data_IF_712570213251
#
_entry.id   IF_712570213251
#
_cell.length_a   1.000
_cell.length_b   1.000
_cell.length_c   1.000
_cell.angle_alpha   90.00
_cell.angle_beta   90.00
_cell.angle_gamma   90.00
#
_symmetry.space_group_name_H-M   'P 1'
#
loop_
_entity.id
_entity.type
_entity.pdbx_description
1 polymer ?
#
# COMPACT_ATOMS: atom_id res chain seq x y z
N UNK A 1 -11.65 2.50 12.93
CA UNK A 1 -10.69 2.31 11.67
C UNK A 1 -9.56 3.57 11.75
N UNK A 2 -8.78 2.79 11.54
CA UNK A 2 -7.54 4.08 11.36
C UNK A 2 -6.98 4.36 10.14
N UNK A 3 -6.96 5.55 9.48
CA UNK A 3 -6.66 5.85 8.23
C UNK A 3 -4.88 7.08 8.70
N UNK A 4 -4.59 7.14 7.68
CA UNK A 4 -3.28 7.72 7.44
C UNK A 4 -3.25 9.24 6.41
N UNK A 5 -3.63 10.05 6.71
CA UNK A 5 -3.11 11.29 5.75
C UNK A 5 -1.88 12.03 5.72
N UNK A 6 -1.58 12.41 4.89
CA UNK A 6 0.57 12.43 4.47
C UNK A 6 -0.01 13.61 3.59
N UNK A 7 1.03 14.89 4.56
CA UNK A 7 1.01 15.76 3.70
C UNK A 7 2.79 15.90 3.58
N UNK A 8 3.52 16.76 2.18
CA UNK A 8 4.52 16.84 2.42
C UNK A 8 5.16 18.22 3.04
N UNK A 9 5.99 18.44 3.63
CA UNK A 9 6.59 19.56 4.87
C UNK A 9 7.81 20.25 4.25
N UNK A 10 7.80 21.40 3.57
CA UNK A 10 9.09 21.77 3.39
C UNK A 10 9.28 22.74 4.62
N UNK A 11 10.33 22.43 5.30
CA UNK A 11 10.17 23.53 6.91
C UNK A 11 10.87 24.56 6.36
N UNK A 12 10.80 25.30 7.44
CA UNK A 12 10.98 26.82 7.67
C UNK A 12 13.28 26.64 8.62
N UNK A 13 13.88 27.48 8.03
CA UNK A 13 15.34 27.46 8.45
C UNK A 13 15.21 26.85 10.20
N UNK A 14 14.61 27.57 11.01
CA UNK A 14 13.96 26.94 12.54
C UNK A 14 13.35 25.52 12.50
N UNK A 15 12.27 25.64 11.77
CA UNK A 15 11.61 24.00 12.08
C UNK A 15 12.59 23.33 11.20
N UNK A 16 13.63 23.25 10.30
CA UNK A 16 15.12 22.78 10.21
C UNK A 16 15.63 21.68 11.09
N UNK A 17 15.90 22.87 12.05
CA UNK A 17 16.67 22.89 12.90
C UNK A 17 16.35 21.69 13.97
N UNK A 18 14.52 22.00 14.61
CA UNK A 18 13.96 21.10 15.27
C UNK A 18 14.04 20.29 14.96
N UNK A 19 13.70 19.99 13.73
CA UNK A 19 12.98 18.50 13.17
C UNK A 19 14.25 17.80 13.06
N UNK A 20 15.16 18.78 12.32
CA UNK A 20 16.69 17.79 12.54
C UNK A 20 17.62 16.79 14.11
N UNK A 21 17.29 17.73 15.19
CA UNK A 21 17.48 17.94 15.83
C UNK A 21 16.70 16.64 16.68
N UNK A 22 15.65 17.10 16.75
CA UNK A 22 14.51 15.30 17.11
C UNK A 22 14.40 14.18 16.56
N UNK A 23 14.80 14.40 14.85
CA UNK A 23 14.98 13.01 14.21
C UNK A 23 16.23 12.24 14.12
N UNK A 24 17.29 13.24 14.51
CA UNK A 24 18.76 12.72 15.17
C UNK A 24 19.09 11.88 16.29
N UNK A 25 18.43 12.61 17.53
CA UNK A 25 18.20 11.91 18.87
C UNK A 25 17.34 10.88 18.43
N UNK A 26 15.83 10.35 18.01
CA UNK A 26 15.56 9.30 17.59
C UNK A 26 16.38 7.97 17.36
N UNK A 27 17.24 8.58 16.24
CA UNK A 27 18.41 7.44 15.66
C UNK A 27 19.21 7.10 17.19
N UNK A 28 19.58 8.28 17.70
CA UNK A 28 20.46 7.67 18.58
C UNK A 28 19.96 6.70 19.72
N UNK A 29 18.72 7.13 19.82
CA UNK A 29 18.13 6.52 21.35
C UNK A 29 18.01 5.26 20.86
N UNK A 30 17.82 4.98 19.32
CA UNK A 30 17.56 3.33 18.71
C UNK A 30 18.92 2.36 19.15
N UNK A 31 20.09 3.61 19.20
CA UNK A 31 21.56 2.82 19.00
C UNK A 31 21.79 2.23 20.66
N UNK A 32 21.34 3.36 21.15
CA UNK A 32 21.74 2.90 22.68
C UNK A 32 21.26 2.12 23.20
N UNK A 33 19.76 1.91 23.12
CA UNK A 33 18.84 1.01 23.22
C UNK A 33 18.99 -0.32 22.85
N UNK A 34 19.18 -0.54 21.03
CA UNK A 34 19.85 -1.43 20.49
C UNK A 34 21.19 -2.04 20.97
N UNK A 35 21.71 -1.70 21.17
CA UNK A 35 23.09 -1.85 21.85
C UNK A 35 22.97 -2.60 23.60
N UNK A 36 22.28 -2.38 24.05
CA UNK A 36 22.12 -2.92 25.66
C UNK A 36 21.43 -3.86 25.21
N UNK A 37 20.20 -3.95 24.50
CA UNK A 37 19.54 -5.79 23.76
C UNK A 37 20.12 -6.33 23.16
N UNK A 38 21.72 -6.15 22.65
CA UNK A 38 22.61 -6.77 21.50
C UNK A 38 23.73 -7.43 23.07
N UNK A 39 23.96 -6.75 24.26
CA UNK A 39 24.91 -7.35 25.21
C UNK A 39 23.67 -7.51 26.10
N UNK A 40 22.55 -7.70 26.67
CA UNK A 40 22.02 -8.50 27.46
C UNK A 40 21.75 -9.96 27.14
N UNK A 41 22.16 -10.63 28.32
CA UNK A 41 21.33 -12.03 28.28
C UNK A 41 19.98 -12.75 28.74
N UNK A 42 19.53 -11.44 29.10
CA UNK A 42 18.52 -11.40 29.44
C UNK A 42 17.62 -10.74 28.25
N UNK A 43 16.11 -11.60 28.04
CA UNK A 43 15.44 -10.88 27.39
C UNK A 43 14.61 -9.26 28.23
N UNK A 44 14.78 -7.94 27.68
CA UNK A 44 14.60 -6.69 28.07
C UNK A 44 13.27 -6.56 27.53
N UNK A 45 11.62 -5.75 28.38
CA UNK A 45 10.94 -5.86 28.03
C UNK A 45 11.06 -4.62 27.27
N UNK A 46 9.81 -3.83 26.58
CA UNK A 46 10.12 -2.49 26.05
C UNK A 46 10.07 -1.70 27.55
N UNK A 47 9.24 -2.06 28.24
CA UNK A 47 8.44 -1.14 29.59
C UNK A 47 9.98 -1.44 30.85
N UNK A 48 10.89 -2.34 30.64
CA UNK A 48 12.13 -2.38 31.63
C UNK A 48 13.02 -1.02 31.28
N UNK A 49 13.01 -1.34 29.66
CA UNK A 49 14.29 -0.67 29.19
C UNK A 49 13.92 1.27 29.03
N UNK A 50 12.43 1.75 28.99
CA UNK A 50 11.71 2.77 28.80
C UNK A 50 12.12 3.45 30.32
N UNK A 51 12.55 2.51 31.19
CA UNK A 51 12.82 2.64 32.94
C UNK A 51 14.11 2.98 32.71
N UNK A 52 15.05 2.34 32.67
CA UNK A 52 16.51 2.12 32.54
C UNK A 52 17.05 3.43 31.57
N UNK A 53 16.61 3.68 30.48
CA UNK A 53 16.99 5.15 29.84
C UNK A 53 16.17 5.81 29.73
N UNK A 54 15.63 6.09 30.68
CA UNK A 54 15.10 7.27 31.22
C UNK A 54 15.77 8.88 31.67
N UNK A 55 16.99 8.07 31.89
CA UNK A 55 17.62 9.29 31.92
C UNK A 55 18.76 9.69 31.16
N UNK A 56 19.16 8.94 29.95
CA UNK A 56 19.80 8.70 29.09
C UNK A 56 19.67 10.12 28.64
N UNK A 57 20.43 11.15 28.23
CA UNK A 57 20.90 12.13 27.41
C UNK A 57 19.75 12.04 26.00
N UNK A 58 19.69 10.83 25.25
CA UNK A 58 19.32 11.03 24.06
C UNK A 58 17.19 10.85 24.17
N UNK A 59 17.05 10.21 24.92
CA UNK A 59 15.81 9.64 26.00
C UNK A 59 15.21 11.56 26.09
N UNK A 60 15.98 11.64 26.67
CA UNK A 60 15.72 13.58 27.75
C UNK A 60 15.60 14.58 26.14
N UNK A 61 16.16 14.16 25.59
CA UNK A 61 15.70 14.78 24.30
C UNK A 61 15.53 14.78 23.32
N UNK A 62 14.24 14.34 23.54
CA UNK A 62 12.61 13.79 23.17
C UNK A 62 11.38 14.08 24.12
N UNK A 63 10.38 14.53 23.34
CA UNK A 63 8.96 14.05 24.08
C UNK A 63 9.20 12.55 25.13
N UNK A 64 8.73 12.47 26.46
CA UNK A 64 9.00 11.29 26.84
C UNK A 64 7.87 9.92 25.98
N UNK A 65 6.87 10.21 25.28
CA UNK A 65 6.29 9.45 25.33
C UNK A 65 6.85 9.15 23.41
N UNK A 66 7.85 10.23 22.80
CA UNK A 66 8.32 9.65 21.55
C UNK A 66 9.64 9.12 22.08
N UNK A 67 10.44 9.25 23.02
CA UNK A 67 11.15 8.19 23.42
C UNK A 67 10.17 6.53 23.58
N UNK A 68 9.65 6.84 24.65
CA UNK A 68 8.99 5.41 24.47
C UNK A 68 8.52 4.66 23.10
N UNK A 69 8.50 5.26 22.09
CA UNK A 69 7.58 5.18 21.00
C UNK A 69 9.25 4.47 19.65
N UNK A 70 9.79 4.83 20.23
CA UNK A 70 11.33 4.59 19.73
C UNK A 70 11.51 3.22 20.26
N UNK A 71 11.70 2.79 22.08
CA UNK A 71 12.06 1.74 22.38
C UNK A 71 10.84 0.64 22.38
N UNK A 72 9.51 1.01 21.87
CA UNK A 72 8.43 0.02 21.34
C UNK A 72 8.79 -0.39 20.18
N UNK A 73 8.91 0.57 19.16
CA UNK A 73 9.50 0.35 17.93
C UNK A 73 10.53 -1.03 17.77
N UNK A 74 11.44 -0.26 18.73
CA UNK A 74 12.88 -1.28 18.58
C UNK A 74 12.46 -2.81 19.01
N UNK A 75 11.34 -3.03 19.80
CA UNK A 75 11.12 -4.44 20.74
C UNK A 75 10.32 -5.00 19.82
N UNK A 76 9.54 -4.06 19.15
CA UNK A 76 8.69 -4.39 18.05
C UNK A 76 10.04 -5.40 16.81
N UNK A 77 11.09 -4.88 16.40
CA UNK A 77 12.16 -5.04 15.77
C UNK A 77 12.59 -6.59 15.73
N UNK A 78 13.50 -6.50 17.22
CA UNK A 78 13.47 -7.96 18.03
C UNK A 78 12.62 -8.98 17.90
N UNK A 79 11.51 -8.64 18.23
CA UNK A 79 10.24 -9.49 18.08
C UNK A 79 10.12 -10.48 16.74
N UNK A 80 9.98 -9.03 16.04
CA UNK A 80 9.98 -10.03 14.65
C UNK A 80 11.28 -10.94 14.11
N UNK A 81 12.46 -10.17 14.45
CA UNK A 81 13.82 -11.76 14.49
C UNK A 81 13.37 -12.51 15.05
N UNK A 82 12.91 -12.61 16.23
CA UNK A 82 12.99 -13.71 17.00
C UNK A 82 12.13 -14.55 16.37
N UNK A 83 11.15 -14.53 16.02
CA UNK A 83 9.86 -14.62 15.45
C UNK A 83 10.67 -15.41 13.79
N UNK A 84 10.90 -14.89 13.31
CA UNK A 84 11.45 -14.54 12.07
C UNK A 84 12.81 -16.21 12.10
N UNK A 85 13.33 -16.27 12.98
CA UNK A 85 13.97 -17.23 13.59
C UNK A 85 13.83 -18.67 13.86
N UNK A 86 12.32 -18.64 14.73
CA UNK A 86 11.35 -19.60 15.20
C UNK A 86 11.37 -20.57 14.20
N UNK A 87 10.39 -19.65 13.16
CA UNK A 87 9.82 -20.29 11.95
C UNK A 87 10.61 -20.55 10.55
N UNK A 88 11.70 -20.53 10.94
CA UNK A 88 12.38 -20.80 9.71
C UNK A 88 12.12 -19.91 8.27
N UNK A 89 11.33 -19.06 8.61
CA UNK A 89 10.69 -18.60 7.17
C UNK A 89 11.70 -17.74 6.56
N UNK A 90 12.52 -17.53 7.09
CA UNK A 90 14.29 -16.86 6.10
C UNK A 90 15.63 -17.29 6.49
N UNK A 91 16.02 -17.89 5.70
CA UNK A 91 17.72 -18.28 5.57
C UNK A 91 18.27 -18.12 6.71
N UNK A 92 18.62 -16.67 6.42
CA UNK A 92 19.66 -15.81 7.75
C UNK A 92 18.75 -14.45 8.01
N UNK A 93 18.06 -14.85 8.79
CA UNK A 93 17.41 -13.90 9.81
C UNK A 93 18.43 -12.72 10.59
N UNK A 94 18.72 -11.21 10.71
CA UNK A 94 19.54 -10.55 10.93
C UNK A 94 18.79 -9.90 11.88
N UNK A 95 19.23 -9.92 13.05
CA UNK A 95 19.09 -8.69 14.19
C UNK A 95 18.59 -7.61 13.95
N UNK A 96 17.77 -6.03 14.50
CA UNK A 96 17.88 -4.82 13.83
C UNK A 96 19.29 -4.05 13.77
N UNK A 97 19.35 -3.68 12.65
CA UNK A 97 20.75 -3.11 12.32
C UNK A 97 20.79 -1.37 13.65
N UNK A 98 22.14 -1.81 13.56
CA UNK A 98 22.66 0.19 14.11
C UNK A 98 22.43 1.29 12.83
N UNK A 99 22.08 2.39 13.66
CA UNK A 99 21.35 3.65 12.44
C UNK A 99 22.75 4.22 12.37
N UNK A 100 23.16 4.80 10.90
CA UNK A 100 24.45 5.51 10.94
C UNK A 100 24.55 6.59 11.84
N UNK A 101 25.90 6.95 11.52
CA UNK A 101 26.53 8.43 12.51
C UNK A 101 25.55 9.51 12.10
N UNK A 102 24.95 9.71 11.10
CA UNK A 102 24.53 11.27 10.43
C UNK A 102 22.60 10.63 10.01
N UNK A 103 22.38 9.07 10.57
CA UNK A 103 21.32 9.15 10.24
C UNK A 103 19.79 10.11 11.11
N UNK A 104 18.99 10.31 10.37
CA UNK A 104 17.67 10.93 10.67
C UNK A 104 16.72 9.85 11.06
N UNK A 105 15.88 9.48 11.72
CA UNK A 105 14.38 8.91 11.95
C UNK A 105 13.44 9.51 12.18
N UNK A 106 12.06 8.28 11.50
CA UNK A 106 10.72 9.29 11.64
C UNK A 106 11.01 8.85 13.08
N UNK A 107 10.36 10.44 13.69
CA UNK A 107 9.71 10.17 14.96
C UNK A 107 8.27 10.38 15.06
N UNK A 108 7.79 9.98 16.47
CA UNK A 108 6.18 9.87 16.31
C UNK A 108 5.54 10.67 17.97
N UNK A 109 4.80 11.29 17.36
CA UNK A 109 4.41 12.05 18.66
C UNK A 109 2.60 11.34 18.81
N UNK A 110 2.44 10.94 20.34
CA UNK A 110 1.31 10.55 20.56
C UNK A 110 0.71 12.01 21.17
N UNK A 111 -0.80 11.43 21.49
CA UNK A 111 -1.99 12.46 21.61
C UNK A 111 -1.45 13.76 22.75
N UNK A 112 -0.77 13.52 23.56
CA UNK A 112 -0.38 14.49 24.57
C UNK A 112 0.63 15.10 24.18
N UNK A 113 1.52 14.86 23.33
CA UNK A 113 2.69 15.37 22.87
C UNK A 113 2.15 16.50 21.35
N UNK A 114 1.28 17.17 21.12
CA UNK A 114 0.66 17.55 20.48
C UNK A 114 -0.74 18.19 20.72
N UNK A 115 -1.19 19.33 19.34
CA UNK A 115 -2.43 19.74 19.67
C UNK A 115 -2.42 20.34 17.71
N UNK A 116 -3.79 20.35 17.83
CA UNK A 116 -3.82 21.00 16.45
C UNK A 116 -5.21 22.43 16.39
N UNK A 117 -4.44 23.40 16.33
CA UNK A 117 -5.01 24.65 16.56
C UNK A 117 -5.30 25.46 15.42
N UNK A 118 -6.38 26.24 15.12
CA UNK A 118 -6.31 26.75 13.71
C UNK A 118 -5.10 26.85 12.75
N UNK A 119 -5.65 25.18 12.64
CA UNK A 119 -4.89 24.49 11.03
C UNK A 119 -3.58 24.62 11.44
N UNK A 120 -3.08 24.69 12.65
CA UNK A 120 -1.64 24.21 12.85
C UNK A 120 -1.60 23.26 13.70
N UNK A 121 -0.71 22.07 13.76
CA UNK A 121 0.12 21.11 14.86
C UNK A 121 0.90 22.07 15.52
N UNK A 122 0.35 21.89 16.38
CA UNK A 122 1.83 22.59 17.65
C UNK A 122 2.40 21.39 18.08
N UNK A 123 3.87 21.02 18.41
CA UNK A 123 4.37 20.09 19.01
C UNK A 123 5.03 20.43 20.56
N UNK A 124 5.00 19.70 21.36
CA UNK A 124 5.62 19.84 22.55
C UNK A 124 6.95 19.31 22.40
N UNK A 125 7.84 20.45 22.95
CA UNK A 125 9.43 20.31 22.82
C UNK A 125 9.94 19.92 24.16
N UNK A 126 10.79 19.12 24.18
CA UNK A 126 11.64 18.22 25.88
C UNK A 126 12.19 19.53 26.27
N UNK A 127 11.97 19.68 28.00
CA UNK A 127 12.71 20.49 28.19
C UNK A 127 14.41 20.61 27.81
N UNK A 128 14.97 19.47 27.94
CA UNK A 128 16.61 19.32 27.60
C UNK A 128 16.78 19.61 26.13
N UNK A 129 15.21 19.48 25.11
CA UNK A 129 15.96 19.86 23.85
C UNK A 129 15.42 21.44 23.51
N UNK A 130 14.87 22.30 24.34
CA UNK A 130 15.33 23.27 24.68
C UNK A 130 16.16 23.98 24.91
N UNK A 131 16.95 23.84 25.98
CA UNK A 131 18.21 23.88 26.36
C UNK A 131 18.95 23.77 25.21
N UNK A 132 19.65 22.63 24.90
CA UNK A 132 19.85 22.27 23.64
C UNK A 132 20.01 23.02 22.48
N UNK A 133 18.80 23.76 22.23
CA UNK A 133 18.41 24.81 21.13
C UNK A 133 18.93 25.78 21.28
N UNK A 134 18.52 26.36 22.25
CA UNK A 134 18.81 27.64 22.52
C UNK A 134 20.51 27.89 23.01
N UNK A 135 21.23 27.29 23.40
CA UNK A 135 22.40 27.23 23.22
C UNK A 135 23.28 26.91 22.43
N UNK A 136 22.80 25.93 20.93
CA UNK A 136 23.68 25.92 20.14
C UNK A 136 23.06 26.82 19.18
N UNK A 137 21.98 27.07 19.06
CA UNK A 137 21.39 27.50 17.71
C UNK A 137 20.28 29.40 18.22
N UNK A 138 20.34 29.84 19.21
CA UNK A 138 19.66 30.71 20.02
C UNK A 138 17.96 30.63 19.58
N UNK A 139 17.58 29.39 19.99
CA UNK A 139 16.06 29.26 19.43
C UNK A 139 15.56 28.94 20.83
N UNK A 140 14.75 29.64 21.22
CA UNK A 140 13.79 30.45 22.50
C UNK A 140 12.45 29.31 22.42
N UNK A 141 12.28 28.74 21.23
CA UNK A 141 10.88 28.08 21.21
C UNK A 141 10.41 27.16 22.11
N UNK A 142 9.02 27.66 22.34
CA UNK A 142 8.09 26.45 23.38
C UNK A 142 7.63 25.12 22.69
N UNK A 143 7.40 25.46 20.93
CA UNK A 143 6.90 24.53 20.64
C UNK A 143 7.34 24.49 19.27
N UNK A 144 7.34 23.15 18.58
CA UNK A 144 7.34 23.60 17.03
C UNK A 144 5.94 23.57 16.61
N UNK A 145 5.95 24.70 15.61
CA UNK A 145 4.37 24.73 14.75
C UNK A 145 4.77 24.25 13.30
N UNK A 146 3.50 24.08 12.80
CA UNK A 146 4.19 22.75 11.85
C UNK A 146 2.24 23.39 10.86
N UNK A 147 2.31 24.21 10.12
CA UNK A 147 1.01 24.62 9.28
C UNK A 147 0.09 23.42 8.49
N UNK A 148 -1.08 22.91 8.61
CA UNK A 148 -1.62 21.78 8.17
C UNK A 148 -1.82 22.66 6.67
N UNK A 149 -2.05 21.22 5.48
CA UNK A 149 -1.80 21.39 4.16
C UNK A 149 -3.57 21.80 4.14
N UNK A 150 -3.67 22.88 3.12
CA UNK A 150 -5.23 23.12 3.37
C UNK A 150 -5.85 22.45 2.44
N UNK A 151 -5.60 21.27 1.67
CA UNK A 151 -6.18 20.30 0.89
C UNK A 151 -7.18 19.19 2.07
N UNK A 152 -5.98 19.54 3.38
CA UNK A 152 -6.28 18.01 4.01
C UNK A 152 -7.82 17.78 4.88
N UNK A 153 -8.64 17.42 4.32
CA UNK A 153 -9.73 17.46 5.48
C UNK A 153 -9.25 16.29 6.48
N UNK A 154 -9.84 16.76 7.87
CA UNK A 154 -9.58 15.78 9.05
C UNK A 154 -11.02 15.15 9.39
N UNK A 155 -11.45 14.46 9.02
CA UNK A 155 -12.67 13.70 9.13
C UNK A 155 -12.42 12.70 10.14
N UNK A 156 -12.08 12.94 11.35
CA UNK A 156 -11.70 12.28 13.04
C UNK A 156 -10.76 13.03 13.40
N UNK A 157 -10.65 12.35 14.90
CA UNK A 157 -9.57 12.44 15.64
C UNK A 157 -8.36 12.09 15.54
N UNK A 158 -7.31 13.19 15.48
CA UNK A 158 -5.81 12.19 15.09
C UNK A 158 -5.35 11.90 16.55
N UNK A 159 -4.78 10.40 16.37
CA UNK A 159 -4.61 9.67 17.53
C UNK A 159 -2.79 10.08 18.04
N UNK A 160 -2.19 9.85 16.00
CA UNK A 160 -0.99 10.17 16.08
C UNK A 160 -0.16 11.06 14.95
N UNK A 161 0.61 11.97 15.13
CA UNK A 161 1.67 12.06 14.13
C UNK A 161 2.78 11.77 13.81
N UNK A 162 3.09 11.22 13.03
CA UNK A 162 4.50 10.84 12.31
C UNK A 162 4.92 12.02 11.54
N UNK A 163 6.57 12.28 11.79
CA UNK A 163 7.39 13.28 10.88
C UNK A 163 8.40 11.98 10.39
N UNK A 164 8.35 11.76 9.22
CA UNK A 164 9.43 11.09 8.32
C UNK A 164 10.40 12.07 7.55
N UNK A 165 11.44 11.99 7.93
CA UNK A 165 12.50 12.62 7.09
C UNK A 165 13.04 12.16 6.16
N UNK A 166 13.47 12.78 4.54
CA UNK A 166 13.34 12.69 3.30
C UNK A 166 14.84 13.03 3.34
N UNK A 167 15.03 12.47 1.86
CA UNK A 167 16.87 12.47 1.32
C UNK A 167 16.74 13.94 1.06
N UNK A 168 16.29 14.57 0.53
CA UNK A 168 16.54 16.31 0.40
C UNK A 168 16.60 17.35 0.91
N UNK A 169 16.09 16.64 2.61
CA UNK A 169 16.08 17.92 4.24
C UNK A 169 14.42 18.43 4.14
N UNK A 170 13.91 17.75 3.34
CA UNK A 170 11.80 17.78 3.77
C UNK A 170 11.67 16.59 4.33
N UNK A 171 10.08 16.73 4.79
CA UNK A 171 9.78 15.74 5.64
C UNK A 171 8.47 15.68 5.31
N UNK A 172 7.79 14.18 5.12
CA UNK A 172 6.42 13.60 5.18
C UNK A 172 5.73 13.82 6.96
N UNK A 173 4.91 14.69 6.80
CA UNK A 173 3.81 14.31 8.08
C UNK A 173 2.53 13.57 7.69
N UNK A 174 2.46 12.46 8.57
CA UNK A 174 1.48 11.61 8.86
C UNK A 174 1.18 11.78 9.36
N UNK A 175 -0.62 11.76 9.53
CA UNK A 175 -1.26 11.92 10.60
C UNK A 175 -2.38 10.47 10.78
N UNK A 176 -2.40 9.74 11.76
CA UNK A 176 -3.20 9.01 11.79
C UNK A 176 -4.08 9.32 12.69
N UNK A 177 -5.51 9.38 11.84
CA UNK A 177 -6.52 9.57 12.16
C UNK A 177 -7.90 8.36 12.64
N UNK A 178 -8.76 8.23 13.64
CA UNK A 178 -9.13 7.61 13.87
C UNK A 178 -10.57 7.71 13.33
N UNK A 179 -11.74 7.11 12.40
CA UNK A 179 -12.69 7.34 12.07
C UNK A 179 -13.49 6.11 11.92
N UNK A 180 -15.34 6.22 12.81
CA UNK A 180 -15.66 5.53 12.99
C UNK A 180 -16.70 5.21 11.65
N UNK A 181 -16.92 3.44 11.25
CA UNK A 181 -17.18 3.38 10.13
C UNK A 181 -18.57 2.12 10.56
N UNK A 182 -19.48 2.81 9.57
CA UNK A 182 -20.53 2.10 9.64
C UNK A 182 -20.58 1.04 8.49
N UNK A 183 -21.00 -0.09 8.79
CA UNK A 183 -21.57 -1.12 7.81
C UNK A 183 -22.57 -1.09 6.65
N UNK A 184 -22.35 -0.76 5.56
CA UNK A 184 -23.80 -0.81 4.43
C UNK A 184 -24.78 -1.88 4.84
N UNK A 185 -26.53 -1.95 4.89
CA UNK A 185 -27.00 -3.03 4.90
C UNK A 185 -26.72 -3.55 4.10
N UNK A 186 -27.22 -5.17 3.97
CA UNK A 186 -26.79 -6.17 3.53
C UNK A 186 -27.72 -6.40 2.51
N UNK A 187 -27.45 -6.05 0.85
CA UNK A 187 -28.36 -6.20 -0.21
C UNK A 187 -27.83 -7.48 -0.79
N UNK A 188 -27.39 -8.44 -0.45
CA UNK A 188 -26.66 -9.70 -1.15
C UNK A 188 -26.35 -9.47 -2.33
N UNK A 189 -25.71 -8.16 -2.91
CA UNK A 189 -24.89 -8.17 -4.20
C UNK A 189 -23.40 -8.13 -3.89
N UNK A 190 -22.88 -8.91 -4.34
CA UNK A 190 -21.37 -9.37 -5.36
C UNK A 190 -20.84 -8.85 -6.27
N UNK A 191 -19.74 -8.10 -5.97
CA UNK A 191 -18.92 -8.10 -7.01
C UNK A 191 -17.60 -8.83 -7.24
N UNK A 192 -16.97 -9.39 -7.93
CA UNK A 192 -15.79 -9.99 -8.35
C UNK A 192 -14.77 -9.22 -9.01
N UNK A 193 -13.62 -9.44 -8.90
CA UNK A 193 -12.26 -9.06 -9.61
C UNK A 193 -11.14 -9.97 -9.58
N UNK A 194 -11.28 -9.90 -10.72
CA UNK A 194 -9.99 -10.52 -11.28
C UNK A 194 -8.88 -9.49 -11.55
N UNK A 195 -7.71 -9.91 -10.92
CA UNK A 195 -6.24 -8.87 -10.66
C UNK A 195 -5.14 -9.66 -12.16
N UNK A 196 -4.82 -8.11 -12.72
CA UNK A 196 -3.74 -8.74 -13.87
C UNK A 196 -3.05 -7.91 -13.99
N UNK A 197 -1.66 -8.08 -14.84
CA UNK A 197 -0.42 -7.17 -15.20
C UNK A 197 -1.00 -6.35 -16.17
N UNK A 198 -1.87 -6.72 -17.36
CA UNK A 198 -2.05 -5.73 -18.56
C UNK A 198 -3.87 -5.19 -18.38
N UNK A 199 -4.54 -6.05 -17.49
CA UNK A 199 -6.00 -5.68 -17.28
C UNK A 199 -5.51 -5.54 -15.61
N UNK A 200 -5.86 -4.06 -14.98
CA UNK A 200 -5.38 -3.89 -13.48
C UNK A 200 -6.36 -4.52 -12.45
N UNK A 201 -7.75 -4.64 -12.87
CA UNK A 201 -8.67 -5.29 -12.73
C UNK A 201 -9.91 -5.53 -13.45
N UNK A 202 -10.87 -7.07 -13.87
CA UNK A 202 -11.42 -7.37 -14.42
C UNK A 202 -12.86 -7.59 -13.50
N UNK A 203 -14.03 -6.82 -13.73
CA UNK A 203 -14.55 -6.69 -12.86
C UNK A 203 -16.37 -7.38 -13.23
N UNK A 204 -17.06 -7.98 -12.55
CA UNK A 204 -18.19 -8.80 -12.78
C UNK A 204 -19.40 -8.44 -11.22
N UNK A 205 -20.85 -8.82 -11.43
CA UNK A 205 -21.47 -8.42 -10.58
C UNK A 205 -22.43 -9.43 -10.73
N UNK A 206 -23.20 -9.69 -9.09
CA UNK A 206 -24.19 -10.56 -9.30
C UNK A 206 -25.38 -10.20 -9.34
N UNK A 207 -25.34 -9.23 -9.52
CA UNK A 207 -27.28 -7.63 -9.76
C UNK A 207 -26.83 -7.64 -11.18
N UNK A 208 -25.66 -7.75 -12.02
CA UNK A 208 -25.73 -7.17 -13.45
C UNK A 208 -25.34 -7.66 -14.70
N UNK A 209 -25.69 -7.67 -16.03
CA UNK A 209 -24.63 -8.44 -16.76
C UNK A 209 -23.52 -7.74 -16.75
N UNK A 210 -23.08 -6.28 -16.91
CA UNK A 210 -22.34 -5.68 -17.15
C UNK A 210 -21.01 -5.80 -16.61
N UNK A 211 -19.96 -5.48 -17.21
CA UNK A 211 -18.47 -5.76 -17.12
C UNK A 211 -17.73 -4.98 -17.06
N UNK A 212 -16.48 -4.64 -16.18
CA UNK A 212 -15.71 -3.47 -16.55
C UNK A 212 -14.18 -4.26 -16.62
N UNK A 213 -13.22 -3.17 -17.66
CA UNK A 213 -11.59 -3.80 -17.27
C UNK A 213 -11.07 -2.31 -17.12
N UNK A 214 -10.38 -2.48 -15.94
CA UNK A 214 -9.84 -1.48 -15.61
C UNK A 214 -8.73 -1.21 -16.19
N UNK A 215 -7.83 -0.45 -17.50
CA UNK A 215 -6.63 -0.90 -18.32
C UNK A 215 -5.41 -1.19 -17.18
N UNK A 216 -4.20 -1.51 -17.97
CA UNK A 216 -3.10 -1.39 -16.79
C UNK A 216 -1.73 -0.59 -17.94
N UNK A 217 -2.27 -0.54 -18.80
CA UNK A 217 -1.10 -0.04 -19.98
C UNK A 217 -0.60 0.99 -19.50
N UNK A 218 -0.73 1.97 -19.15
CA UNK A 218 -0.41 3.04 -18.57
C UNK A 218 0.79 3.19 -17.24
N UNK A 219 0.28 1.84 -16.45
CA UNK A 219 1.27 1.31 -15.33
C UNK A 219 2.14 0.48 -15.60
N UNK A 220 2.15 0.21 -16.70
CA UNK A 220 3.18 -0.65 -17.63
C UNK A 220 4.11 0.09 -17.94
N UNK A 221 3.69 1.09 -18.98
CA UNK A 221 4.42 2.33 -19.37
C UNK A 221 5.13 3.05 -18.66
N UNK A 222 4.43 3.50 -17.67
CA UNK A 222 5.99 4.57 -16.32
C UNK A 222 6.71 3.45 -15.68
N UNK A 223 6.49 2.28 -15.63
CA UNK A 223 7.25 1.29 -15.02
C UNK A 223 8.28 0.86 -16.09
N UNK A 224 7.85 1.02 -17.38
CA UNK A 224 9.08 0.27 -18.08
C UNK A 224 9.98 1.82 -18.38
N UNK A 225 9.39 3.22 -18.42
CA UNK A 225 9.84 4.13 -18.42
C UNK A 225 10.90 4.96 -17.82
N UNK A 226 11.05 4.32 -16.18
CA UNK A 226 11.84 4.67 -15.01
C UNK A 226 12.71 3.79 -15.01
N UNK A 227 11.72 2.18 -15.02
CA UNK A 227 13.14 1.23 -15.41
C UNK A 227 14.30 1.45 -16.61
N UNK A 228 14.26 1.91 -17.30
CA UNK A 228 15.17 2.55 -18.36
C UNK A 228 16.06 3.44 -17.81
N UNK A 229 15.46 4.42 -17.84
CA UNK A 229 16.18 5.67 -17.28
C UNK A 229 16.41 5.51 -15.65
N UNK A 230 16.32 4.69 -15.04
CA UNK A 230 17.37 4.37 -13.92
C UNK A 230 18.54 3.41 -13.84
N UNK A 231 17.75 2.69 -14.63
CA UNK A 231 18.91 1.54 -15.15
C UNK A 231 20.58 2.21 -15.68
N UNK A 232 20.07 3.06 -16.69
CA UNK A 232 20.98 3.80 -17.57
C UNK A 232 21.93 4.47 -16.52
N UNK A 233 21.28 5.32 -15.71
CA UNK A 233 22.10 5.96 -14.68
C UNK A 233 23.28 5.15 -13.78
N UNK A 234 22.04 4.16 -13.44
CA UNK A 234 23.15 3.22 -12.40
C UNK A 234 24.03 2.65 -12.95
N UNK A 235 23.97 2.36 -14.30
CA UNK A 235 25.14 1.70 -15.00
C UNK A 235 26.51 2.72 -14.96
N UNK A 236 26.22 3.85 -14.94
CA UNK A 236 26.79 5.07 -14.99
C UNK A 236 27.80 5.31 -13.65
N UNK A 237 26.56 5.21 -12.67
CA UNK A 237 27.24 5.30 -10.93
C UNK A 237 28.09 3.75 -10.61
N UNK A 238 28.30 2.79 -11.65
CA UNK A 238 28.84 1.64 -11.30
C UNK A 238 30.31 1.78 -12.01
N UNK A 239 29.78 2.04 -13.33
CA UNK A 239 31.67 2.51 -13.88
C UNK A 239 32.25 3.48 -13.34
N UNK A 240 31.94 4.63 -12.42
CA UNK A 240 32.17 5.37 -11.69
C UNK A 240 32.65 4.75 -10.31
N UNK A 241 32.48 3.76 -10.26
CA UNK A 241 32.43 3.34 -8.45
C UNK A 241 31.85 3.64 -7.38
N UNK A 242 30.28 4.40 -7.58
CA UNK A 242 29.83 5.18 -6.32
C UNK A 242 28.62 4.17 -6.52
N UNK A 243 28.68 3.55 -5.18
CA UNK A 243 27.91 2.49 -4.04
C UNK A 243 26.28 3.43 -3.91
N UNK A 244 26.28 4.47 -3.57
CA UNK A 244 25.35 5.29 -3.53
C UNK A 244 24.68 6.08 -4.45
N UNK A 245 23.73 6.19 -4.69
CA UNK A 245 22.33 6.90 -5.34
C UNK A 245 22.58 8.49 -6.08
N UNK A 246 22.72 8.57 -7.09
CA UNK A 246 23.03 10.14 -7.09
C UNK A 246 21.98 10.98 -6.62
N UNK A 247 21.81 12.18 -6.61
CA UNK A 247 20.74 13.10 -6.49
C UNK A 247 19.36 12.50 -7.62
N UNK A 248 19.92 12.32 -8.68
CA UNK A 248 19.25 12.68 -9.79
C UNK A 248 18.41 10.95 -9.89
N UNK A 249 19.00 9.93 -9.41
CA UNK A 249 18.88 8.54 -8.98
C UNK A 249 17.06 8.54 -8.52
N UNK A 250 17.95 9.02 -7.36
CA UNK A 250 16.44 9.60 -6.38
C UNK A 250 15.80 10.19 -6.33
N UNK A 251 15.63 10.72 -7.65
CA UNK A 251 14.42 11.99 -7.95
C UNK A 251 13.43 10.84 -9.21
N UNK A 252 13.96 10.08 -9.81
CA UNK A 252 13.43 9.33 -10.64
C UNK A 252 12.65 8.61 -9.57
N UNK A 253 12.93 7.48 -8.62
CA UNK A 253 12.14 6.67 -7.87
C UNK A 253 11.15 7.63 -7.34
N UNK A 254 11.04 8.71 -6.52
CA UNK A 254 10.17 8.98 -5.94
C UNK A 254 9.08 9.61 -7.14
N UNK A 255 9.22 10.28 -8.38
CA UNK A 255 8.55 10.84 -9.41
C UNK A 255 7.76 9.19 -9.93
N UNK A 256 8.65 8.21 -10.13
CA UNK A 256 7.56 6.92 -9.95
C UNK A 256 7.04 6.23 -9.39
N UNK A 257 7.37 6.48 -8.06
CA UNK A 257 6.36 6.38 -6.86
C UNK A 257 4.99 6.86 -6.63
N UNK A 258 5.66 8.04 -7.04
CA UNK A 258 3.86 9.13 -6.95
C UNK A 258 3.07 9.01 -8.11
N UNK A 259 3.88 8.58 -9.22
CA UNK A 259 3.08 8.31 -10.49
C UNK A 259 2.01 6.93 -10.52
N UNK A 260 3.09 5.77 -9.99
CA UNK A 260 2.19 5.07 -9.68
C UNK A 260 1.75 4.85 -8.97
N UNK A 261 1.58 5.29 -7.36
CA UNK A 261 0.63 6.00 -6.29
C UNK A 261 -0.80 6.18 -6.74
N UNK A 262 -0.63 7.33 -7.61
CA UNK A 262 -2.15 8.21 -8.68
C UNK A 262 -2.58 7.06 -8.87
N UNK A 263 -2.03 6.55 -10.21
CA UNK A 263 -2.75 5.47 -10.52
C UNK A 263 -3.41 4.90 -9.95
N UNK A 264 -2.82 3.92 -9.22
CA UNK A 264 -3.56 2.75 -8.14
C UNK A 264 -4.65 3.48 -7.56
N UNK A 265 -4.42 4.31 -6.48
CA UNK A 265 -5.22 5.20 -5.97
C UNK A 265 -6.42 5.53 -6.79
N UNK A 266 -6.58 5.86 -8.38
CA UNK A 266 -7.66 6.43 -9.01
C UNK A 266 -8.12 5.11 -9.38
N UNK A 267 -7.40 4.32 -9.79
CA UNK A 267 -8.29 2.72 -9.94
C UNK A 267 -8.86 2.09 -8.74
N UNK A 268 -7.84 1.81 -7.73
CA UNK A 268 -9.10 1.51 -6.51
C UNK A 268 -9.82 2.70 -6.45
N UNK A 269 -10.28 4.02 -6.75
CA UNK A 269 -11.54 4.84 -6.23
C UNK A 269 -12.26 4.48 -7.26
N UNK A 270 -11.89 4.20 -8.89
CA UNK A 270 -13.29 3.72 -9.63
C UNK A 270 -13.78 2.42 -9.23
N UNK A 271 -13.15 1.42 -8.47
CA UNK A 271 -13.52 -0.09 -8.00
C UNK A 271 -14.74 0.43 -7.19
N UNK A 272 -14.52 1.45 -6.26
CA UNK A 272 -15.43 1.35 -5.33
C UNK A 272 -16.18 2.45 -5.84
N UNK A 273 -16.54 3.62 -6.93
CA UNK A 273 -17.07 4.14 -7.48
C UNK A 273 -18.45 2.65 -8.56
N UNK A 274 -17.89 2.21 -9.04
CA UNK A 274 -18.88 1.09 -9.42
C UNK A 274 -19.28 -0.04 -8.42
N UNK A 275 -18.90 -0.34 -7.56
CA UNK A 275 -19.01 -0.90 -6.32
C UNK A 275 -20.34 -0.38 -5.78
N UNK A 276 -20.54 0.90 -5.09
CA UNK A 276 -21.33 1.96 -4.89
C UNK A 276 -22.72 2.24 -6.21
N UNK A 277 -22.26 2.15 -7.14
CA UNK A 277 -23.10 2.82 -8.38
C UNK A 277 -24.13 0.80 -8.83
N UNK A 278 -23.62 -0.97 -8.69
CA UNK A 278 -24.70 -1.50 -8.27
C UNK A 278 -24.74 -2.07 -7.12
N UNK A 279 -24.48 -1.29 -6.10
CA UNK A 279 -25.11 -1.20 -4.43
C UNK A 279 -24.65 -2.56 -4.49
N UNK A 280 -23.57 -3.16 -4.23
CA UNK A 280 -22.62 -3.93 -3.73
C UNK A 280 -22.25 -3.51 -2.39
N UNK A 281 -22.28 -5.37 -1.49
CA UNK A 281 -21.97 -4.75 -0.42
C UNK A 281 -21.33 -5.81 0.19
N UNK A 282 -20.71 -6.87 -0.98
CA UNK A 282 -19.43 -7.71 -0.74
C UNK A 282 -18.43 -7.30 -1.86
N UNK A 283 -17.34 -6.96 -2.32
CA UNK A 283 -16.18 -7.22 -2.74
C UNK A 283 -15.51 -8.77 -2.86
N UNK A 284 -15.25 -9.85 -4.24
CA UNK A 284 -14.37 -10.43 -3.91
C UNK A 284 -13.74 -10.81 -4.79
N UNK A 285 -12.60 -10.84 -4.15
CA UNK A 285 -10.97 -10.49 -4.87
C UNK A 285 -10.06 -12.07 -5.25
N UNK A 286 -9.83 -12.54 -6.25
CA UNK A 286 -8.97 -13.56 -6.66
C UNK A 286 -7.66 -13.30 -5.81
N UNK A 287 -7.56 -14.37 -4.85
CA UNK A 287 -5.91 -14.71 -4.38
C UNK A 287 -5.05 -15.11 -5.24
N UNK A 288 -3.93 -14.27 -4.75
CA UNK A 288 -2.81 -14.27 -6.02
C UNK A 288 -1.82 -14.50 -4.99
N UNK A 289 -2.08 -14.82 -3.55
CA UNK A 289 -1.09 -15.30 -2.54
C UNK A 289 0.02 -16.48 -3.07
N UNK A 290 1.03 -16.42 -3.38
CA UNK A 290 1.92 -17.27 -3.99
C UNK A 290 1.95 -17.43 -5.81
N UNK A 291 1.37 -16.57 -5.95
CA UNK A 291 1.76 -16.33 -8.12
C UNK A 291 3.51 -15.99 -8.14
N UNK A 292 3.98 -15.61 -7.16
CA UNK A 292 5.38 -15.54 -7.71
C UNK A 292 6.35 -16.52 -7.48
N UNK A 293 5.80 -18.02 -6.16
CA UNK A 293 6.36 -19.24 -5.96
C UNK A 293 6.13 -19.79 -7.12
N UNK A 294 7.30 -20.50 -7.93
CA UNK A 294 7.11 -21.57 -8.81
C UNK A 294 6.77 -20.94 -10.42
N UNK A 295 6.45 -19.91 -10.50
CA UNK A 295 6.53 -18.74 -11.55
C UNK A 295 7.38 -18.78 -12.39
N UNK A 296 7.14 -19.94 -13.02
CA UNK A 296 8.13 -20.11 -14.89
C UNK A 296 7.00 -19.61 -16.32
N UNK A 297 6.83 -18.40 -16.09
CA UNK A 297 6.17 -17.50 -17.22
C UNK A 297 6.77 -16.76 -17.70
N UNK A 298 8.65 -16.80 -18.06
CA UNK A 298 9.72 -16.76 -18.89
C UNK A 298 10.07 -15.24 -17.70
N UNK A 299 11.40 -14.75 -18.33
CA UNK A 299 11.69 -13.91 -17.93
C UNK A 299 11.41 -12.74 -17.63
N UNK A 300 10.92 -12.43 -19.01
CA UNK A 300 10.08 -10.79 -19.15
C UNK A 300 8.67 -10.65 -18.42
N UNK A 301 7.86 -11.62 -18.39
CA UNK A 301 7.11 -11.86 -17.59
C UNK A 301 6.99 -11.84 -15.51
N UNK A 302 8.18 -12.56 -15.49
CA UNK A 302 8.53 -12.68 -14.12
C UNK A 302 8.53 -11.65 -13.56
N UNK A 303 10.03 -10.71 -14.55
CA UNK A 303 10.02 -9.37 -13.93
C UNK A 303 8.87 -8.44 -14.03
N UNK A 304 7.56 -8.51 -14.49
CA UNK A 304 7.01 -7.84 -14.56
C UNK A 304 6.09 -7.96 -13.20
N UNK A 305 5.85 -9.24 -12.88
CA UNK A 305 5.15 -9.78 -12.03
C UNK A 305 6.00 -9.64 -10.11
N UNK A 306 6.87 -9.81 -10.62
CA UNK A 306 8.12 -9.15 -9.48
C UNK A 306 7.97 -7.88 -9.15
N UNK A 307 7.71 -6.57 -10.00
CA UNK A 307 7.20 -5.53 -9.93
C UNK A 307 5.88 -4.69 -9.44
N UNK A 308 5.06 -5.82 -9.96
CA UNK A 308 3.70 -5.95 -9.47
C UNK A 308 3.27 -5.61 -8.02
N UNK A 309 2.71 -4.53 -7.67
CA UNK A 309 2.30 -4.16 -6.07
C UNK A 309 0.83 -4.60 -6.08
N UNK A 310 0.60 -5.71 -6.45
CA UNK A 310 -0.44 -6.21 -6.01
C UNK A 310 -1.35 -5.96 -4.43
N UNK A 311 -0.33 -6.54 -3.57
CA UNK A 311 -0.32 -6.73 -2.27
C UNK A 311 -0.97 -4.76 -1.49
N UNK A 312 -0.28 -3.85 -2.16
CA UNK A 312 -0.52 -2.50 -2.43
C UNK A 312 -2.03 -2.29 -3.12
N UNK A 313 -2.37 -2.61 -3.93
CA UNK A 313 -3.19 -2.31 -4.57
C UNK A 313 -4.67 -3.12 -4.25
N UNK A 314 -4.73 -4.25 -3.77
CA UNK A 314 -5.42 -4.97 -2.76
C UNK A 314 -5.98 -3.97 -1.56
N UNK A 315 -4.61 -3.63 -1.00
CA UNK A 315 -4.55 -2.98 0.21
C UNK A 315 -5.75 -1.85 0.20
N UNK A 316 -5.06 -0.83 -0.99
CA UNK A 316 -6.37 0.21 -1.52
C UNK A 316 -8.11 -0.26 -1.89
N UNK A 317 -7.99 -1.27 -1.98
CA UNK A 317 -9.37 -1.62 -2.49
C UNK A 317 -9.87 -1.83 -1.28
N UNK A 318 -9.41 -2.80 -0.54
CA UNK A 318 -9.71 -2.98 1.18
C UNK A 318 -10.26 -1.55 2.22
N UNK A 319 -9.08 -1.17 2.11
CA UNK A 319 -9.40 0.02 3.04
C UNK A 319 -10.57 1.20 2.87
N UNK A 320 -10.62 1.00 1.13
CA UNK A 320 -11.90 2.44 0.74
C UNK A 320 -13.07 1.38 0.70
N UNK A 321 -13.16 0.28 0.40
CA UNK A 321 -14.11 -0.57 0.57
C UNK A 321 -14.86 -0.60 2.02
N UNK A 322 -14.05 -0.65 2.75
CA UNK A 322 -14.20 -0.38 4.38
C UNK A 322 -14.77 0.50 4.91
N UNK A 323 -14.16 2.26 4.35
CA UNK A 323 -14.77 3.05 4.29
C UNK A 323 -16.70 3.13 3.59
N UNK A 324 -16.26 2.97 2.68
CA UNK A 324 -17.53 2.50 2.20
C UNK A 324 -19.04 1.92 2.43
N UNK A 325 -18.75 1.07 3.98
CA UNK A 325 -19.21 -0.06 4.28
C UNK A 325 -19.47 -1.04 3.48
N UNK A 326 -18.38 -1.33 2.89
CA UNK A 326 -18.24 -2.72 1.86
C UNK A 326 -17.13 -3.57 2.00
N UNK A 327 -17.68 -4.85 2.53
CA UNK A 327 -16.77 -6.34 2.80
C UNK A 327 -16.01 -6.42 1.83
N UNK A 328 -14.62 -7.24 1.73
CA UNK A 328 -14.09 -7.25 1.40
C UNK A 328 -13.23 -9.23 1.42
N UNK A 329 -13.39 -10.15 0.34
CA UNK A 329 -13.12 -11.28 1.01
C UNK A 329 -11.88 -11.19 -0.66
N UNK A 330 -11.19 -13.02 0.26
CA UNK A 330 -10.36 -13.41 -0.94
C UNK A 330 -10.65 -15.00 -1.60
N UNK A 331 -10.58 -15.21 -2.47
CA UNK A 331 -11.25 -16.58 -2.56
C UNK A 331 -10.10 -17.05 -3.89
N UNK A 332 -9.99 -18.10 -3.71
CA UNK A 332 -9.00 -18.74 -4.80
C UNK A 332 -9.57 -18.81 -6.35
N UNK A 333 -8.40 -18.37 -6.91
CA UNK A 333 -8.23 -17.95 -8.37
C UNK A 333 -8.36 -19.78 -9.03
N UNK A 334 -8.22 -20.46 -8.08
CA UNK A 334 -7.76 -21.80 -8.91
C UNK A 334 -8.83 -22.55 -9.79
N UNK A 335 -7.94 -22.58 -11.43
CA UNK A 335 -8.93 -23.05 -12.52
C UNK A 335 -10.77 -22.08 -13.26
N UNK A 336 -10.29 -21.10 -12.76
CA UNK A 336 -10.96 -19.92 -12.81
C UNK A 336 -10.81 -19.52 -14.09
N UNK A 337 -10.03 -19.50 -14.56
CA UNK A 337 -9.40 -18.83 -16.55
C UNK A 337 -9.35 -20.12 -17.48
N UNK A 338 -9.37 -21.55 -16.93
CA UNK A 338 -9.67 -22.40 -17.83
C UNK A 338 -11.17 -23.23 -17.63
N UNK A 339 -11.83 -22.69 -16.87
CA UNK A 339 -13.18 -23.24 -16.89
C UNK A 339 -14.32 -21.92 -17.54
N UNK A 340 -15.16 -22.93 -18.28
CA UNK A 340 -16.27 -21.80 -18.66
C UNK A 340 -16.86 -21.31 -17.91
N UNK A 341 -17.23 -19.95 -18.03
CA UNK A 341 -18.40 -19.33 -17.04
C UNK A 341 -19.85 -19.54 -17.46
N UNK A 342 -19.81 -20.09 -18.88
CA UNK A 342 -21.53 -19.62 -19.25
C UNK A 342 -22.04 -21.02 -19.11
N UNK A 343 -21.74 -22.29 -19.46
CA UNK A 343 -22.06 -23.80 -19.53
C UNK A 343 -21.87 -24.07 -18.31
N UNK A 344 -20.78 -23.95 -17.43
CA UNK A 344 -20.46 -24.51 -16.37
C UNK A 344 -20.94 -23.89 -14.99
N UNK A 345 -21.35 -24.87 -13.94
CA UNK A 345 -21.55 -24.62 -12.90
C UNK A 345 -21.04 -24.18 -11.97
N UNK A 346 -21.59 -23.67 -10.80
CA UNK A 346 -20.10 -23.15 -9.56
C UNK A 346 -19.24 -24.47 -9.09
N UNK A 347 -19.67 -25.75 -8.63
CA UNK A 347 -19.38 -26.74 -8.41
C UNK A 347 -18.79 -27.18 -9.57
N UNK A 348 -18.95 -27.45 -10.51
CA UNK A 348 -17.84 -27.69 -12.26
C UNK A 348 -16.73 -26.98 -12.07
N UNK A 349 -16.52 -26.18 -11.53
CA UNK A 349 -15.09 -25.20 -11.62
C UNK A 349 -13.84 -26.08 -10.74
N UNK A 350 -13.47 -26.93 -11.74
CA UNK A 350 -12.49 -27.35 -10.94
C UNK A 350 -11.60 -28.02 -12.18
N UNK A 351 -10.68 -29.47 -11.51
CA UNK A 351 -9.60 -29.47 -12.26
C UNK A 351 -9.94 -30.30 -13.44
N UNK A 352 -11.27 -31.02 -13.21
CA UNK A 352 -11.92 -32.39 -14.21
C UNK A 352 -11.89 -31.58 -15.62
N UNK A 353 -12.76 -30.08 -15.58
CA UNK A 353 -12.90 -29.37 -16.29
C UNK A 353 -12.28 -28.23 -16.94
N UNK A 354 -11.15 -28.14 -16.80
CA UNK A 354 -10.02 -26.61 -16.77
C UNK A 354 -9.90 -27.52 -18.23
N UNK A 355 -10.01 -26.73 -18.75
CA UNK A 355 -9.43 -26.61 -20.39
C UNK A 355 -8.53 -25.77 -20.88
N UNK A 356 -7.18 -25.91 -20.87
CA UNK A 356 -6.15 -24.82 -21.25
C UNK A 356 -6.20 -24.55 -22.98
N UNK A 357 -6.52 -25.34 -23.55
CA UNK A 357 -6.90 -24.91 -24.63
C UNK A 357 -7.89 -24.13 -25.43
N UNK A 358 -8.81 -24.29 -24.50
CA UNK A 358 -10.22 -23.30 -24.46
C UNK A 358 -9.51 -21.60 -24.57
N UNK A 359 -8.54 -21.41 -23.96
CA UNK A 359 -7.88 -19.69 -23.75
C UNK A 359 -7.00 -19.85 -25.21
N UNK A 360 -7.43 -19.31 -25.93
CA UNK A 360 -6.91 -19.07 -27.64
C UNK A 360 -5.57 -18.41 -27.69
N UNK A 361 -5.93 -17.05 -26.99
CA UNK A 361 -5.13 -16.13 -27.11
C UNK A 361 -5.37 -14.80 -25.99
N UNK A 362 -4.41 -14.22 -25.22
CA UNK A 362 -4.58 -13.22 -24.31
C UNK A 362 -5.82 -12.27 -24.36
N UNK A 363 -6.76 -12.80 -24.03
CA UNK A 363 -8.31 -11.99 -23.97
C UNK A 363 -9.23 -12.70 -24.65
N UNK A 364 -8.63 -13.37 -25.30
CA UNK A 364 -9.78 -14.64 -25.70
C UNK A 364 -10.13 -15.90 -25.48
N UNK A 365 -11.30 -15.83 -24.98
CA UNK A 365 -11.48 -17.37 -24.62
C UNK A 365 -12.45 -18.33 -25.61
N UNK A 366 -12.88 -19.20 -26.12
CA UNK A 366 -13.75 -19.96 -26.71
C UNK A 366 -13.78 -21.50 -26.23
N UNK A 367 -15.15 -21.78 -26.04
CA UNK A 367 -15.49 -22.92 -25.44
C UNK A 367 -15.80 -23.71 -26.63
N UNK A 368 -14.72 -25.18 -26.40
CA UNK A 368 -14.96 -25.91 -27.15
C UNK A 368 -16.33 -27.10 -27.33
N UNK A 369 -16.98 -27.12 -25.90
CA UNK A 369 -18.19 -27.58 -25.82
C UNK A 369 -19.38 -26.88 -26.08
N UNK A 370 -19.54 -25.43 -25.52
CA UNK A 370 -20.95 -24.26 -26.16
C UNK A 370 -20.78 -23.69 -26.95
N UNK A 371 -19.42 -23.34 -27.82
CA UNK A 371 -19.68 -22.32 -29.00
C UNK A 371 -18.87 -21.17 -28.54
N UNK A 372 -19.08 -21.17 -26.77
CA UNK A 372 -19.09 -19.50 -26.21
C UNK A 372 -17.44 -19.02 -26.22
N UNK A 373 -17.78 -17.62 -26.80
CA UNK A 373 -16.58 -16.78 -27.11
C UNK A 373 -16.53 -15.55 -26.17
N UNK A 374 -15.90 -15.38 -25.30
CA UNK A 374 -15.50 -14.49 -24.32
C UNK A 374 -14.39 -13.90 -24.33
N UNK A 375 -14.22 -12.76 -23.24
CA UNK A 375 -13.11 -11.52 -22.67
C UNK A 375 -12.69 -13.04 -21.99
N UNK A 376 -11.34 -13.72 -22.35
CA UNK A 376 -10.62 -14.30 -20.88
C UNK A 376 -10.28 -13.97 -19.63
N UNK A 377 -10.46 -12.81 -19.17
CA UNK A 377 -10.20 -12.26 -18.30
C UNK A 377 -11.48 -12.08 -17.81
N UNK A 378 -12.72 -11.80 -18.04
CA UNK A 378 -14.26 -11.83 -17.81
C UNK A 378 -14.73 -13.23 -17.66
N UNK A 379 -14.11 -14.03 -18.33
CA UNK A 379 -14.25 -15.18 -17.84
C UNK A 379 -14.03 -15.70 -16.67
N UNK A 380 -12.71 -15.15 -16.20
CA UNK A 380 -12.45 -15.50 -14.90
C UNK A 380 -12.75 -15.03 -13.84
N UNK A 381 -13.09 -13.62 -13.91
CA UNK A 381 -13.66 -12.68 -13.11
C UNK A 381 -15.34 -13.55 -12.17
N UNK A 382 -16.19 -13.63 -13.56
CA UNK A 382 -17.48 -14.77 -13.27
C UNK A 382 -17.03 -16.16 -13.09
N UNK A 383 -16.18 -16.72 -13.21
CA UNK A 383 -15.94 -18.29 -11.88
C UNK A 383 -15.89 -17.62 -10.88
N UNK A 384 -14.79 -16.58 -10.68
CA UNK A 384 -14.62 -16.22 -9.15
C UNK A 384 -15.93 -15.79 -8.50
N UNK A 385 -16.58 -15.33 -8.99
CA UNK A 385 -18.48 -14.51 -8.69
C UNK A 385 -19.04 -15.72 -8.24
N UNK A 386 -18.69 -16.75 -9.21
CA UNK A 386 -19.17 -18.50 -9.23
C UNK A 386 -18.87 -18.77 -7.45
N UNK A 387 -17.66 -18.95 -7.67
CA UNK A 387 -17.03 -19.99 -6.82
C UNK A 387 -17.46 -19.09 -4.94
N UNK A 388 -17.61 -18.17 -5.55
CA UNK A 388 -18.22 -17.30 -3.54
C UNK A 388 -19.35 -17.32 -3.42
N UNK A 389 -19.88 -17.28 -4.40
CA UNK A 389 -21.58 -17.35 -4.58
C UNK A 389 -22.16 -19.19 -3.92
N UNK A 390 -21.18 -19.95 -4.64
CA UNK A 390 -21.57 -20.99 -4.08
C UNK A 390 -21.19 -21.53 -2.66
N UNK A 391 -20.09 -20.92 -2.11
CA UNK A 391 -19.61 -20.93 -0.93
C UNK A 391 -20.64 -20.03 0.35
N UNK A 392 -21.43 -18.73 -0.40
CA UNK A 392 -22.45 -18.83 0.53
C UNK A 392 -23.77 -18.93 0.14
N UNK A 393 -23.78 -20.16 -0.56
CA UNK A 393 -24.99 -20.71 -0.62
C UNK A 393 -26.18 -19.94 -1.59
N UNK A 394 -25.25 -19.20 -1.93
CA UNK A 394 -26.00 -18.09 -2.96
C UNK A 394 -25.96 -18.95 -4.66
N UNK A 395 -26.64 -18.45 -5.80
CA UNK A 395 -26.78 -19.02 -7.11
C UNK A 395 -26.23 -17.15 -7.74
N UNK A 396 -26.09 -17.15 -8.93
CA UNK A 396 -26.29 -16.07 -10.18
C UNK A 396 -27.73 -16.43 -10.48
N UNK A 397 -28.47 -15.03 -10.26
CA UNK A 397 -30.06 -14.85 -10.91
C UNK A 397 -29.94 -14.98 -12.08
N UNK A 398 -31.17 -15.99 -12.29
CA UNK A 398 -31.46 -16.14 -14.12
C UNK A 398 -31.26 -15.20 -15.04
N UNK A 399 -30.52 -14.68 -15.92
CA UNK A 399 -30.03 -13.79 -16.90
C UNK A 399 -29.50 -13.03 -16.93
N UNK A 400 -28.36 -13.06 -15.90
CA UNK A 400 -26.94 -12.68 -15.88
C UNK A 400 -26.31 -13.06 -16.54
N UNK A 401 -26.84 -14.33 -17.92
CA UNK A 401 -25.79 -14.97 -18.24
C UNK A 401 -25.19 -14.29 -19.86
N UNK A 402 -25.83 -12.57 -20.46
CA UNK A 402 -26.25 -12.48 -21.00
C UNK A 402 -24.63 -11.60 -21.09
N UNK A 403 -23.70 -11.98 -22.64
CA UNK A 403 -22.06 -11.79 -22.65
C UNK A 403 -22.10 -10.13 -23.10
N UNK A 404 -22.43 -9.27 -22.15
CA UNK A 404 -22.02 -7.71 -23.03
C UNK A 404 -20.56 -7.20 -22.70
N UNK A 405 -19.86 -6.99 -23.84
CA UNK A 405 -18.53 -6.99 -24.27
C UNK A 405 -17.84 -6.56 -22.90
N UNK A 406 -17.00 -6.21 -22.11
CA UNK A 406 -16.51 -5.56 -21.16
C UNK A 406 -16.22 -4.25 -21.76
N UNK A 407 -16.92 -3.52 -20.27
CA UNK A 407 -16.40 -1.68 -20.45
C UNK A 407 -15.01 -1.61 -20.57
N UNK A 408 -14.62 -1.08 -21.47
CA UNK A 408 -12.89 -0.63 -20.65
C UNK A 408 -12.39 1.18 -20.34
N UNK A 409 -11.88 0.75 -19.53
CA UNK A 409 -11.50 2.31 -18.64
C UNK A 409 -10.35 2.56 -18.55
N UNK A 410 -9.78 3.51 -19.34
CA UNK A 410 -8.57 3.89 -19.57
C UNK A 410 -7.95 4.78 -18.86
N UNK A 411 -6.99 5.30 -18.64
CA UNK A 411 -6.27 6.21 -17.26
C UNK A 411 -6.31 7.28 -18.77
N UNK A 412 -7.05 8.33 -18.43
CA UNK A 412 -6.70 9.67 -18.97
C UNK A 412 -5.68 10.66 -18.16
N UNK A 413 -5.19 10.69 -17.53
CA UNK A 413 -4.16 11.95 -16.91
C UNK A 413 -4.47 11.69 -15.22
N UNK A 414 -5.67 11.79 -15.08
CA UNK A 414 -6.45 11.94 -13.76
C UNK A 414 -6.96 11.09 -13.05
N UNK A 415 -8.02 10.31 -14.19
CA UNK A 415 -9.44 9.33 -13.90
C UNK A 415 -8.89 8.27 -14.75
N UNK A 416 -10.03 7.44 -14.30
CA UNK A 416 -10.51 5.90 -15.48
C UNK A 416 -11.44 6.34 -15.53
N UNK A 417 -11.50 6.65 -17.20
CA UNK A 417 -12.70 7.27 -18.07
C UNK A 417 -12.87 5.97 -18.96
N UNK A 418 -14.42 5.85 -19.57
CA UNK A 418 -14.56 4.63 -20.86
C UNK A 418 -13.62 5.54 -21.64
N UNK A 419 -12.91 4.43 -22.82
CA UNK A 419 -12.17 4.70 -24.03
C UNK A 419 -13.79 4.89 -25.16
N UNK A 420 -13.78 6.41 -25.16
CA UNK A 420 -14.42 6.51 -26.63
C UNK A 420 -13.28 6.57 -27.65
N UNK A 421 -14.70 5.29 -28.48
CA UNK A 421 -14.07 5.35 -29.32
C UNK A 421 -14.20 6.59 -30.33
N UNK A 422 -13.22 7.21 -30.27
CA UNK A 422 -12.53 8.21 -31.76
C UNK A 422 -12.53 7.30 -32.75
N UNK A 423 -13.94 7.63 -33.61
CA UNK A 423 -14.03 7.60 -35.35
C UNK A 423 -13.23 8.04 -35.68
N UNK A 424 -12.05 7.54 -36.10
CA UNK A 424 -10.97 7.85 -36.97
C UNK A 424 -11.78 8.11 -38.49
N UNK A 425 -12.59 8.76 -39.00
CA UNK A 425 -13.04 8.99 -40.18
C UNK A 425 -11.81 9.12 -41.22
N UNK A 426 -11.68 8.19 -41.90
CA UNK A 426 -10.56 8.24 -42.77
C UNK A 426 -10.83 9.00 -44.16
#
# INVERSE_FOLDING_TARGET
MKLTKVFHLRPTLIQRIILGHLTYCVSKLWNVCNYARRNSDKFQSAYDQQKEFKDNFWYKNLPSQSAQSVIEKLAIAWKSFFSAKKNGNLENPRPPKFKPKTHHSTITFKRNNFKIIDNKIRITISKQSKECLSEKHAIESKYLWIDLDKSLSLDGDVKIIEIVPLWDGSYNVHLVVEKEVSYKRETGNVMSIDLGIKNLATISFSNSVDSFIIDGSQLLSVNRYFDKEISKLQQINNLQGREKNTKRINQLWDKRRTQVKQILHSASNEIISLANRYDTDTIVIGDLTNIREDADYGKKTNQKLHKWNFDRFVSYIEYKARLSGISVEKISEAYTSQCCSVHLSATEIGSLHAKKSNRKHRGLYCCNECGAVLNADQNGSRNILKKYLLRVGKSLRRGVVALASPVRLAWDGHCFSRLTQSYVSS
#
